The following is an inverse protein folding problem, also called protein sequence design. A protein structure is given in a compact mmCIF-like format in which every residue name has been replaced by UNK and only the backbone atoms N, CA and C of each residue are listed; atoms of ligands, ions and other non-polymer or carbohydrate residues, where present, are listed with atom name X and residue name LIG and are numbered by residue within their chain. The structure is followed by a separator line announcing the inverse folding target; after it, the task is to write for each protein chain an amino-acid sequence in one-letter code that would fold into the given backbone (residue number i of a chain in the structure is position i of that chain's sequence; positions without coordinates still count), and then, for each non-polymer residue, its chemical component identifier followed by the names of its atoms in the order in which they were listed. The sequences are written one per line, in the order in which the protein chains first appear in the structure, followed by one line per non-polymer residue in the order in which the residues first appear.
data_IF_252413617791
#
_entry.id   IF_252413617791
#
_cell.length_a   1.000
_cell.length_b   1.000
_cell.length_c   1.000
_cell.angle_alpha   90.00
_cell.angle_beta   90.00
_cell.angle_gamma   90.00
#
_symmetry.space_group_name_H-M   'P 1'
#
loop_
_entity.id
_entity.type
_entity.pdbx_description
1 polymer ?
#
# COMPACT_ATOMS: atom_id res chain seq x y z
N UNK A 1 19.98 8.23 21.34
CA UNK A 1 18.00 8.40 20.80
C UNK A 1 18.28 9.53 20.59
N UNK A 2 17.75 10.17 19.39
CA UNK A 2 17.04 11.63 19.29
C UNK A 2 15.77 11.75 18.63
N UNK A 3 14.78 11.48 19.95
CA UNK A 3 13.46 11.12 19.71
C UNK A 3 13.25 11.64 18.57
N UNK A 4 12.48 10.78 17.37
CA UNK A 4 12.09 11.20 16.53
C UNK A 4 10.96 12.50 16.72
N UNK A 5 10.89 13.38 15.81
CA UNK A 5 9.54 14.34 15.88
C UNK A 5 8.16 13.85 15.68
N UNK A 6 7.41 14.07 17.21
CA UNK A 6 6.16 13.39 16.40
C UNK A 6 5.40 14.72 15.34
N UNK A 7 4.50 14.42 14.69
CA UNK A 7 3.59 15.65 13.72
C UNK A 7 3.38 17.16 14.16
N UNK A 8 3.10 16.95 15.84
CA UNK A 8 2.47 17.80 16.94
C UNK A 8 3.68 18.57 17.40
N UNK A 9 5.23 17.86 17.33
CA UNK A 9 6.23 18.63 17.53
C UNK A 9 6.90 19.46 16.53
N UNK A 10 6.20 19.09 15.61
CA UNK A 10 6.50 20.00 13.63
C UNK A 10 5.36 21.01 13.70
N UNK A 11 4.24 21.22 14.70
CA UNK A 11 3.18 22.04 14.69
C UNK A 11 2.21 21.93 13.56
N UNK A 12 1.87 20.79 13.64
CA UNK A 12 0.75 19.80 12.20
C UNK A 12 0.09 19.37 13.06
N UNK A 13 -1.51 18.66 12.70
CA UNK A 13 -1.94 18.06 13.06
C UNK A 13 -3.45 17.30 11.96
N UNK A 14 -3.91 16.63 11.83
CA UNK A 14 -5.30 16.22 11.19
C UNK A 14 -6.15 16.60 11.74
N UNK A 15 -7.26 17.12 10.92
CA UNK A 15 -8.31 17.73 11.63
C UNK A 15 -9.25 16.24 11.53
N UNK A 16 -10.24 16.05 11.83
CA UNK A 16 -11.66 15.65 11.80
C UNK A 16 -11.66 15.10 10.57
N UNK A 17 -11.27 15.48 9.71
CA UNK A 17 -11.62 15.12 7.93
C UNK A 17 -10.62 14.29 7.49
N UNK A 18 -9.46 14.07 8.25
CA UNK A 18 -8.61 13.81 8.02
C UNK A 18 -7.46 14.07 7.69
N UNK A 19 -6.99 15.74 7.65
CA UNK A 19 -6.18 16.74 6.12
C UNK A 19 -5.43 16.93 7.43
N UNK A 20 -4.17 17.27 6.85
CA UNK A 20 -2.89 17.66 7.64
C UNK A 20 -3.05 19.16 7.57
N UNK A 21 -2.86 19.64 8.95
CA UNK A 21 -3.29 21.19 9.33
C UNK A 21 -2.18 21.85 10.03
N UNK A 22 -1.79 23.12 9.83
CA UNK A 22 -1.03 23.86 11.36
C UNK A 22 -1.72 23.70 12.39
N UNK A 23 -1.16 23.60 13.22
CA UNK A 23 -1.61 23.85 14.38
C UNK A 23 -1.71 25.39 15.32
N UNK A 24 -3.04 25.67 15.79
CA UNK A 24 -2.95 26.95 16.29
C UNK A 24 -2.60 26.86 17.38
N UNK A 25 -2.53 28.31 18.27
CA UNK A 25 -2.37 28.16 19.45
C UNK A 25 -2.15 27.88 20.92
N UNK A 26 -3.65 26.83 20.49
CA UNK A 26 -4.39 26.00 21.35
C UNK A 26 -3.91 24.21 21.27
N UNK A 27 -3.07 24.38 20.36
CA UNK A 27 -2.55 22.87 20.46
C UNK A 27 -3.53 22.44 19.05
N UNK A 28 -4.88 22.94 18.61
CA UNK A 28 -5.47 22.44 17.76
C UNK A 28 -5.43 22.08 15.67
N UNK A 29 -5.40 21.53 15.43
CA UNK A 29 -5.35 21.34 14.20
C UNK A 29 -6.39 22.70 13.44
N UNK A 30 -6.10 23.98 12.96
CA UNK A 30 -6.77 25.11 12.08
C UNK A 30 -6.97 24.60 10.93
N UNK A 31 -7.43 25.74 10.47
CA UNK A 31 -7.70 25.82 8.82
C UNK A 31 -6.56 26.12 7.41
N UNK A 32 -4.81 26.02 8.60
CA UNK A 32 -4.17 26.78 7.41
C UNK A 32 -3.54 25.03 6.92
N UNK A 33 -3.44 24.61 5.62
CA UNK A 33 -2.79 23.84 5.18
C UNK A 33 -1.14 23.32 4.92
N UNK A 34 -0.85 22.67 4.91
CA UNK A 34 1.04 22.58 4.82
C UNK A 34 1.30 23.51 3.30
N UNK A 35 2.58 23.84 4.26
CA UNK A 35 3.31 24.74 2.92
C UNK A 35 4.32 24.09 3.12
N UNK A 36 5.23 23.83 1.69
CA UNK A 36 6.30 23.43 1.65
C UNK A 36 7.48 24.12 1.59
N UNK A 37 7.40 25.52 1.15
CA UNK A 37 8.08 26.83 1.50
C UNK A 37 8.27 27.93 2.96
N UNK A 38 9.02 26.97 3.82
CA UNK A 38 9.13 27.63 4.83
C UNK A 38 10.26 28.13 5.27
N UNK A 39 10.80 28.59 4.02
CA UNK A 39 12.03 29.46 3.83
C UNK A 39 12.99 29.70 2.93
N UNK A 40 13.34 30.64 2.63
CA UNK A 40 14.13 31.34 0.71
C UNK A 40 14.96 30.23 0.87
N UNK A 41 15.66 28.89 1.83
CA UNK A 41 16.55 27.61 1.28
C UNK A 41 15.51 26.54 1.12
N UNK A 42 16.13 26.05 -0.05
CA UNK A 42 15.31 25.00 -0.62
C UNK A 42 15.64 23.57 -0.12
N UNK A 43 16.99 23.50 0.61
CA UNK A 43 17.77 22.55 0.87
C UNK A 43 16.62 22.36 2.80
N UNK A 44 16.80 23.95 3.70
CA UNK A 44 15.95 23.72 5.05
C UNK A 44 14.40 23.01 4.96
N UNK A 45 14.08 23.38 3.12
CA UNK A 45 12.53 22.84 3.06
C UNK A 45 12.37 21.88 2.64
N UNK A 46 13.43 20.76 2.04
CA UNK A 46 13.33 19.94 1.62
C UNK A 46 13.87 18.76 2.83
N UNK A 47 14.66 19.44 3.84
CA UNK A 47 14.69 18.58 5.52
C UNK A 47 13.95 18.65 5.98
N UNK A 48 12.73 19.93 6.25
CA UNK A 48 11.61 19.76 6.94
C UNK A 48 10.48 19.28 6.10
N UNK A 49 10.52 18.81 5.26
CA UNK A 49 9.23 17.85 4.41
C UNK A 49 9.41 16.60 4.74
N UNK A 50 11.05 16.02 4.82
CA UNK A 50 11.71 14.46 5.13
C UNK A 50 11.03 14.45 7.11
N UNK A 51 11.23 15.24 7.71
CA UNK A 51 11.16 14.97 8.74
C UNK A 51 9.62 14.89 8.87
N UNK A 52 8.68 15.58 8.27
CA UNK A 52 7.46 15.14 8.22
C UNK A 52 6.98 14.59 7.80
N UNK A 53 7.32 13.92 6.55
CA UNK A 53 7.31 12.75 5.95
C UNK A 53 7.75 11.21 7.18
N UNK A 54 8.30 11.32 7.55
CA UNK A 54 8.98 10.44 8.79
C UNK A 54 7.85 10.53 10.19
N UNK A 55 7.43 11.94 10.53
CA UNK A 55 6.41 11.61 11.61
C UNK A 55 5.17 10.74 11.18
N UNK A 56 4.69 11.60 9.66
CA UNK A 56 3.11 11.02 9.21
C UNK A 56 3.91 9.47 9.31
N UNK A 57 4.88 9.04 8.32
CA UNK A 57 5.01 7.19 8.64
C UNK A 57 4.61 6.76 10.27
N UNK A 58 5.13 7.36 11.13
CA UNK A 58 4.90 6.95 12.57
C UNK A 58 3.45 7.10 13.23
N UNK A 59 2.89 8.30 12.83
CA UNK A 59 1.29 8.24 12.99
C UNK A 59 0.90 7.36 12.30
N UNK A 60 0.74 6.71 10.91
CA UNK A 60 -0.03 6.25 10.18
C UNK A 60 0.37 4.48 10.92
N UNK A 61 1.09 4.37 11.38
CA UNK A 61 1.61 3.10 12.00
C UNK A 61 0.85 2.83 13.23
N UNK A 62 0.60 4.18 13.77
CA UNK A 62 -0.37 4.23 15.63
C UNK A 62 -1.15 4.36 15.22
N UNK A 63 -2.28 4.90 14.07
CA UNK A 63 -3.91 4.50 13.69
C UNK A 63 -3.79 3.13 12.91
N UNK A 64 -3.03 2.59 12.63
CA UNK A 64 -3.13 1.10 12.32
C UNK A 64 -3.30 -0.13 13.03
N UNK A 65 -2.40 0.23 14.29
CA UNK A 65 -2.40 -0.19 15.70
C UNK A 65 -3.51 -0.54 15.92
N UNK A 66 -3.96 0.97 16.57
CA UNK A 66 -4.98 1.68 17.56
C UNK A 66 -6.39 2.13 17.00
N UNK A 67 -6.32 1.98 15.36
CA UNK A 67 -8.00 2.31 15.01
C UNK A 67 -8.14 0.91 14.01
N UNK A 68 -7.61 0.95 13.27
CA UNK A 68 -7.59 -0.61 12.63
C UNK A 68 -7.16 -1.98 13.29
N UNK A 69 -6.56 -2.11 14.35
CA UNK A 69 -6.16 -3.68 14.63
C UNK A 69 -5.46 -3.99 14.66
N UNK A 70 -4.64 -3.79 14.07
CA UNK A 70 -3.30 -4.57 12.96
C UNK A 70 -2.08 -4.60 13.82
N UNK A 71 -1.19 -5.38 13.98
CA UNK A 71 -0.47 -6.14 14.60
C UNK A 71 0.89 -5.89 13.80
N UNK A 72 2.16 -5.67 14.07
CA UNK A 72 3.85 -5.85 12.89
C UNK A 72 3.75 -7.01 13.64
N UNK A 73 3.92 -7.90 12.34
CA UNK A 73 4.91 -9.35 12.86
C UNK A 73 6.40 -8.49 11.63
N UNK A 74 7.37 -9.51 12.22
CA UNK A 74 8.88 -9.30 11.99
C UNK A 74 8.90 -9.90 10.76
N UNK A 75 9.89 -9.09 10.10
CA UNK A 75 10.55 -9.17 8.82
C UNK A 75 12.38 -9.42 9.02
N UNK A 76 12.82 -10.58 8.74
CA UNK A 76 12.51 -11.80 9.07
C UNK A 76 11.71 -12.03 10.13
N UNK A 77 11.12 -13.10 10.05
CA UNK A 77 10.98 -13.77 11.78
C UNK A 77 11.43 -14.00 12.60
N UNK A 78 11.82 -13.36 13.54
CA UNK A 78 12.79 -13.49 14.94
C UNK A 78 13.58 -12.64 14.80
N UNK A 79 13.26 -11.25 13.88
CA UNK A 79 14.15 -10.42 14.12
C UNK A 79 13.43 -9.27 14.86
N UNK A 80 14.21 -8.65 15.66
CA UNK A 80 13.68 -7.29 16.29
C UNK A 80 13.86 -5.99 15.53
N UNK A 81 13.27 -4.71 15.89
CA UNK A 81 13.58 -3.24 14.87
C UNK A 81 15.16 -2.81 14.79
N UNK A 82 15.93 -3.29 15.65
CA UNK A 82 17.01 -2.92 15.21
C UNK A 82 17.56 -3.62 13.73
N UNK A 83 17.27 -4.68 13.73
CA UNK A 83 17.79 -5.77 12.91
C UNK A 83 16.67 -6.31 11.55
N UNK A 84 15.35 -5.82 12.19
CA UNK A 84 14.53 -6.50 10.94
C UNK A 84 13.62 -5.02 10.37
N UNK A 85 12.98 -5.39 9.41
CA UNK A 85 11.80 -4.53 9.43
C UNK A 85 10.27 -5.33 9.68
N UNK A 86 8.84 -5.59 9.30
CA UNK A 86 7.77 -5.97 9.47
C UNK A 86 6.92 -5.54 8.62
N UNK A 87 5.63 -6.78 8.69
CA UNK A 87 4.61 -6.69 7.90
C UNK A 87 3.63 -5.98 9.00
N UNK A 88 2.23 -5.26 8.20
CA UNK A 88 0.87 -5.42 9.53
C UNK A 88 0.02 -6.80 8.50
N UNK A 89 -0.77 -7.24 9.74
CA UNK A 89 -1.81 -8.15 9.27
C UNK A 89 -2.80 -8.06 10.72
N UNK A 90 -4.05 -7.69 10.28
CA UNK A 90 -5.19 -8.33 10.63
C UNK A 90 -4.98 -9.29 11.95
N UNK A 91 -5.83 -9.19 12.99
CA UNK A 91 -5.90 -10.42 14.11
C UNK A 91 -6.39 -11.89 13.23
N UNK A 92 -6.29 -12.64 13.57
CA UNK A 92 -6.49 -14.43 12.94
C UNK A 92 -6.05 -13.97 11.34
N UNK A 93 -5.52 -13.80 10.93
CA UNK A 93 -5.29 -13.32 9.10
C UNK A 93 -4.96 -14.77 8.68
N UNK A 94 -4.57 -15.53 10.16
CA UNK A 94 -3.63 -16.88 8.76
C UNK A 94 -4.73 -17.72 9.24
N UNK A 95 -6.43 -17.28 9.63
CA UNK A 95 -7.66 -18.19 10.11
C UNK A 95 -8.38 -18.42 9.05
N UNK A 96 -8.39 -16.83 8.03
CA UNK A 96 -9.29 -16.22 7.30
C UNK A 96 -9.61 -17.44 5.92
N UNK A 97 -10.49 -17.45 5.49
CA UNK A 97 -10.60 -18.25 4.06
C UNK A 97 -10.30 -17.26 3.27
N UNK A 98 -10.73 -15.83 2.77
CA UNK A 98 -9.69 -14.49 2.21
C UNK A 98 -9.22 -13.88 3.04
N UNK A 99 -7.90 -13.51 2.20
CA UNK A 99 -6.59 -13.03 2.82
C UNK A 99 -6.76 -11.55 1.55
N UNK A 100 -6.71 -10.50 2.36
CA UNK A 100 -6.61 -9.37 1.29
C UNK A 100 -5.24 -8.63 1.61
N UNK A 101 -4.23 -8.63 0.48
CA UNK A 101 -2.77 -8.30 0.46
C UNK A 101 -2.68 -6.99 -0.38
N UNK A 102 -2.55 -5.82 0.54
CA UNK A 102 -2.00 -4.58 0.07
C UNK A 102 -0.58 -4.46 0.15
N UNK A 103 0.05 -3.66 -1.12
CA UNK A 103 1.30 -3.48 -1.92
C UNK A 103 1.27 -2.03 -2.30
N UNK A 104 2.05 -1.55 -1.60
CA UNK A 104 2.18 -0.06 -2.37
C UNK A 104 3.46 0.26 -3.09
N UNK A 105 3.62 1.27 -4.00
CA UNK A 105 4.73 1.50 -4.82
C UNK A 105 6.03 1.68 -4.57
N UNK A 106 6.76 2.04 -5.28
CA UNK A 106 8.16 2.85 -4.81
C UNK A 106 8.90 4.13 -4.02
N UNK A 107 9.65 4.30 -3.88
CA UNK A 107 10.13 5.66 -3.11
C UNK A 107 9.74 5.36 -1.65
N UNK A 108 9.73 6.87 -1.36
CA UNK A 108 9.44 7.49 0.51
C UNK A 108 8.19 6.93 0.86
N UNK A 109 7.30 5.68 0.28
CA UNK A 109 5.80 5.15 0.88
C UNK A 109 6.30 3.70 1.99
N UNK A 110 5.49 3.56 3.19
CA UNK A 110 5.80 2.68 4.06
C UNK A 110 4.58 1.96 4.15
N UNK A 111 4.29 0.69 4.58
CA UNK A 111 3.15 0.54 5.12
C UNK A 111 2.09 1.22 5.39
N UNK A 112 0.60 0.79 4.85
CA UNK A 112 -0.32 1.62 5.11
C UNK A 112 -0.09 3.45 4.67
N UNK A 113 0.44 3.22 3.35
CA UNK A 113 0.41 4.20 2.73
C UNK A 113 0.30 3.97 0.68
N UNK A 114 -0.67 4.95 0.35
CA UNK A 114 -0.23 4.99 -1.28
C UNK A 114 0.60 6.01 -1.90
N UNK A 115 0.57 6.84 -0.91
CA UNK A 115 1.16 8.59 -1.31
C UNK A 115 1.85 9.20 -0.29
N UNK A 116 2.58 9.65 0.03
CA UNK A 116 3.14 10.40 1.30
C UNK A 116 2.40 11.92 0.66
N UNK A 117 2.49 12.45 -0.44
CA UNK A 117 2.12 13.23 -1.15
C UNK A 117 0.57 14.02 -1.05
N UNK A 118 -0.37 12.96 -0.90
CA UNK A 118 -1.77 13.00 -0.64
C UNK A 118 -2.15 13.08 0.51
N UNK A 119 -1.33 12.73 1.44
CA UNK A 119 -1.45 12.23 2.75
C UNK A 119 -1.18 13.91 3.30
N UNK A 120 0.04 14.40 2.88
CA UNK A 120 0.10 15.95 3.51
C UNK A 120 -0.85 16.42 2.82
N UNK A 121 -1.11 16.88 1.43
CA UNK A 121 -1.84 17.74 0.70
C UNK A 121 -3.53 17.34 0.57
N UNK A 122 -3.73 16.37 0.79
CA UNK A 122 -4.79 16.24 0.55
C UNK A 122 -5.66 15.98 1.74
N UNK A 123 -5.40 14.23 2.33
CA UNK A 123 -6.33 13.74 3.41
C UNK A 123 -5.75 12.20 3.62
N UNK A 124 -5.78 11.62 5.11
CA UNK A 124 -5.66 10.55 5.13
C UNK A 124 -6.59 9.12 4.43
N UNK A 125 -8.06 9.51 3.77
CA UNK A 125 -8.23 8.99 3.02
C UNK A 125 -7.86 8.90 1.80
N UNK A 126 -7.44 9.77 0.82
CA UNK A 126 -7.09 9.29 -0.53
C UNK A 126 -5.31 8.88 -0.19
N UNK A 127 -4.97 9.57 0.60
CA UNK A 127 -3.06 9.19 0.86
C UNK A 127 -2.93 7.65 1.42
N UNK A 128 -3.48 6.97 2.49
CA UNK A 128 -3.40 6.04 3.14
C UNK A 128 -4.22 4.36 2.60
N UNK A 129 -3.64 3.40 2.78
CA UNK A 129 -4.51 2.16 2.73
C UNK A 129 -5.62 1.61 3.37
N UNK A 130 -5.85 2.88 4.48
CA UNK A 130 -6.92 2.64 5.60
C UNK A 130 -8.10 2.47 5.27
N UNK A 131 -8.83 2.88 4.34
CA UNK A 131 -10.31 2.89 3.72
C UNK A 131 -10.16 1.32 2.78
N UNK A 132 -9.63 0.62 2.09
CA UNK A 132 -9.15 -0.70 1.96
C UNK A 132 -9.19 -1.63 3.01
N UNK A 133 -8.50 -1.18 4.04
CA UNK A 133 -8.33 -2.01 5.34
C UNK A 133 -9.89 -2.18 6.23
N UNK A 134 -10.40 -1.40 6.34
CA UNK A 134 -11.90 -0.91 6.15
C UNK A 134 -12.98 -1.57 5.38
N UNK A 135 -12.50 -1.45 4.02
CA UNK A 135 -13.79 -2.32 3.51
C UNK A 135 -13.26 -3.90 3.44
N UNK A 136 -11.84 -4.37 3.89
CA UNK A 136 -11.75 -5.44 4.47
C UNK A 136 -12.43 -6.43 5.23
N UNK A 137 -11.78 -5.24 6.43
CA UNK A 137 -12.82 -5.79 7.78
C UNK A 137 -13.90 -5.99 7.67
N UNK A 138 -15.08 -4.70 6.91
CA UNK A 138 -16.26 -5.08 6.84
C UNK A 138 -16.54 -6.13 6.05
N UNK A 139 -15.73 -6.87 5.04
CA UNK A 139 -16.59 -8.03 4.60
C UNK A 139 -16.07 -9.73 5.37
N UNK A 140 -14.82 -9.22 6.31
CA UNK A 140 -14.31 -10.47 7.37
C UNK A 140 -13.11 -11.11 6.91
N UNK A 141 -12.47 -10.35 5.83
CA UNK A 141 -11.17 -10.79 5.42
C UNK A 141 -10.11 -10.44 6.49
N UNK A 142 -9.68 -11.29 6.17
CA UNK A 142 -7.63 -11.15 6.62
C UNK A 142 -6.99 -10.57 5.75
N UNK A 143 -5.95 -9.17 6.33
CA UNK A 143 -5.60 -8.20 5.84
C UNK A 143 -3.83 -8.82 5.95
N UNK A 144 -3.12 -7.81 5.48
CA UNK A 144 -1.84 -7.86 5.49
C UNK A 144 -1.42 -7.15 4.54
N UNK A 145 -0.59 -5.92 5.13
CA UNK A 145 0.16 -5.02 3.83
C UNK A 145 1.63 -5.43 4.29
N UNK A 146 2.44 -5.65 3.24
CA UNK A 146 3.61 -5.04 3.21
C UNK A 146 4.45 -4.08 3.35
N UNK A 147 5.54 -4.34 3.74
CA UNK A 147 6.64 -2.66 3.89
C UNK A 147 7.61 -2.95 3.00
N UNK A 148 8.03 -3.03 1.51
CA UNK A 148 8.72 -3.65 0.72
C UNK A 148 10.09 -2.67 0.60
N UNK A 149 9.67 -1.19 0.91
CA UNK A 149 10.41 -0.09 0.87
C UNK A 149 11.49 0.09 2.15
N UNK A 150 11.14 -0.38 3.37
CA UNK A 150 12.02 -0.07 4.88
C UNK A 150 13.22 -1.44 4.44
N UNK A 151 14.36 -1.34 3.56
CA UNK A 151 15.21 -2.13 3.64
C UNK A 151 16.57 -2.24 4.15
N UNK A 152 16.89 -1.22 5.00
CA UNK A 152 18.08 -0.83 5.62
C UNK A 152 17.92 -0.48 6.94
N UNK A 153 18.80 -0.62 8.05
CA UNK A 153 19.46 -0.80 9.16
C UNK A 153 20.37 0.31 9.25
N UNK A 154 20.79 1.55 9.97
CA UNK A 154 22.44 1.79 10.18
C UNK A 154 23.15 1.63 8.75
N UNK A 155 22.23 1.56 7.90
CA UNK A 155 23.09 1.74 6.19
C UNK A 155 23.56 0.25 5.56
N UNK A 156 23.20 -0.72 6.67
CA UNK A 156 23.06 -2.17 6.44
C UNK A 156 21.49 -3.22 5.56
N UNK A 157 21.60 -3.54 4.46
CA UNK A 157 20.61 -4.45 3.88
C UNK A 157 20.09 -5.15 5.08
N UNK A 158 18.84 -5.31 5.38
CA UNK A 158 17.81 -6.08 5.87
C UNK A 158 17.93 -7.13 5.55
N UNK A 159 18.02 -8.68 6.50
CA UNK A 159 18.39 -10.22 5.61
C UNK A 159 16.86 -10.37 5.34
N UNK A 160 16.84 -11.07 4.20
CA UNK A 160 15.69 -11.25 3.42
C UNK A 160 14.75 -10.32 3.16
N UNK A 161 15.55 -9.39 3.23
CA UNK A 161 14.32 -7.75 3.03
C UNK A 161 15.25 -6.52 2.53
N UNK A 162 16.46 -6.97 1.74
CA UNK A 162 17.78 -5.82 1.24
C UNK A 162 17.01 -5.38 -0.09
N UNK A 163 15.78 -5.72 -0.16
CA UNK A 163 15.44 -5.43 -1.73
C UNK A 163 13.88 -5.57 -1.50
N UNK A 164 12.90 -4.49 -2.24
CA UNK A 164 11.56 -4.63 -2.74
C UNK A 164 11.11 -6.40 -3.29
N UNK A 165 11.48 -6.67 -4.05
CA UNK A 165 11.34 -8.08 -4.00
C UNK A 165 11.94 -9.25 -3.28
N UNK A 166 13.04 -9.22 -2.24
CA UNK A 166 13.51 -10.07 -1.30
C UNK A 166 12.22 -9.93 -0.36
N UNK A 167 11.86 -8.80 -0.08
CA UNK A 167 10.71 -8.39 0.75
C UNK A 167 9.65 -9.39 0.69
N UNK A 168 8.75 -8.98 -0.79
CA UNK A 168 7.80 -10.00 -0.90
C UNK A 168 8.10 -10.98 -1.50
N UNK A 169 9.11 -12.04 -1.70
CA UNK A 169 9.49 -13.37 -1.68
C UNK A 169 9.41 -14.00 -0.83
N UNK A 170 9.94 -13.05 0.35
CA UNK A 170 10.17 -13.68 1.76
C UNK A 170 8.81 -13.86 2.33
N UNK A 171 8.05 -12.59 2.53
CA UNK A 171 6.61 -12.32 2.86
C UNK A 171 5.24 -13.51 2.46
N UNK A 172 5.92 -13.89 1.11
CA UNK A 172 5.06 -14.97 0.71
C UNK A 172 4.76 -15.79 1.17
N UNK A 173 6.56 -16.61 1.02
CA UNK A 173 6.78 -17.63 1.38
C UNK A 173 6.68 -18.22 3.25
N UNK A 174 6.73 -16.98 4.24
CA UNK A 174 6.88 -17.26 5.17
C UNK A 174 5.65 -16.77 5.78
N UNK A 175 4.83 -16.21 5.59
CA UNK A 175 3.77 -15.46 6.19
C UNK A 175 2.19 -16.51 4.71
N UNK A 176 2.29 -15.81 3.67
CA UNK A 176 1.27 -15.99 3.09
C UNK A 176 1.30 -17.69 2.71
N UNK A 177 1.64 -18.48 2.17
CA UNK A 177 1.92 -19.41 2.12
C UNK A 177 1.04 -20.57 3.20
N UNK A 178 1.60 -20.03 4.31
CA UNK A 178 1.11 -20.66 5.80
C UNK A 178 -0.07 -20.47 6.38
N UNK A 179 -0.89 -19.31 5.71
CA UNK A 179 -1.99 -18.90 6.07
C UNK A 179 -3.50 -20.24 5.62
N UNK A 180 -4.51 -20.12 5.97
CA UNK A 180 -5.06 -21.17 5.39
C UNK A 180 -6.05 -20.84 4.36
N UNK A 181 -6.46 -19.56 3.79
CA UNK A 181 -6.69 -18.39 3.27
C UNK A 181 -7.04 -19.13 1.43
N UNK A 182 -8.08 -19.64 1.05
CA UNK A 182 -8.34 -20.67 0.03
C UNK A 182 -8.41 -19.57 -1.11
N UNK A 183 -8.93 -18.09 -0.83
CA UNK A 183 -8.91 -17.07 -2.19
C UNK A 183 -7.98 -15.73 -1.23
N UNK A 184 -7.19 -15.20 -2.25
CA UNK A 184 -6.41 -14.24 -1.76
C UNK A 184 -6.59 -13.33 -3.20
N UNK A 185 -6.82 -11.91 -2.26
CA UNK A 185 -7.11 -10.49 -3.23
C UNK A 185 -5.90 -10.15 -3.10
N UNK A 186 -5.06 -9.17 -4.16
CA UNK A 186 -4.38 -8.28 -4.19
C UNK A 186 -4.62 -7.01 -4.97
N UNK A 187 -4.05 -5.71 -4.17
CA UNK A 187 -3.99 -4.70 -4.19
C UNK A 187 -2.69 -4.41 -4.19
N UNK A 188 -2.25 -3.51 -5.59
CA UNK A 188 -0.82 -3.16 -5.75
C UNK A 188 -0.61 -2.46 -6.70
N UNK A 189 -0.55 -0.41 -6.30
CA UNK A 189 -0.58 0.59 -6.82
C UNK A 189 1.22 0.24 -7.05
N UNK A 190 1.26 0.85 -8.33
CA UNK A 190 2.44 0.99 -8.87
C UNK A 190 3.48 0.07 -9.12
N UNK A 191 4.56 0.19 -8.77
CA UNK A 191 5.90 -1.03 -8.17
C UNK A 191 5.58 -1.96 -7.90
N UNK A 192 4.75 -1.74 -7.00
CA UNK A 192 3.94 -3.30 -6.33
C UNK A 192 3.11 -4.24 -7.36
N UNK A 193 2.95 -3.88 -8.39
CA UNK A 193 2.40 -4.70 -9.19
C UNK A 193 3.35 -5.12 -10.04
N UNK A 194 4.96 -4.80 -10.08
CA UNK A 194 6.05 -5.32 -10.35
C UNK A 194 6.53 -6.73 -9.46
N UNK A 195 6.37 -6.36 -7.90
CA UNK A 195 6.39 -7.06 -6.92
C UNK A 195 5.33 -8.51 -7.17
N UNK A 196 4.06 -8.26 -7.83
CA UNK A 196 3.06 -8.78 -7.62
C UNK A 196 3.18 -9.78 -9.06
N UNK A 197 3.41 -9.22 -9.97
CA UNK A 197 4.13 -10.01 -11.58
C UNK A 197 5.60 -11.30 -10.78
N UNK A 198 6.00 -10.60 -10.51
CA UNK A 198 7.29 -11.41 -10.06
C UNK A 198 6.77 -12.56 -9.03
N UNK A 199 5.98 -12.45 -8.07
CA UNK A 199 5.31 -13.26 -7.25
C UNK A 199 4.64 -14.32 -8.21
N UNK A 200 3.76 -14.12 -9.40
CA UNK A 200 2.87 -14.68 -9.93
C UNK A 200 4.24 -15.52 -10.89
N UNK A 201 4.99 -15.12 -11.16
CA UNK A 201 6.27 -16.17 -11.77
C UNK A 201 7.15 -16.99 -10.93
N UNK A 202 7.47 -17.11 -9.97
CA UNK A 202 8.24 -17.47 -9.26
C UNK A 202 7.83 -18.06 -8.32
N UNK A 203 6.37 -18.41 -7.85
CA UNK A 203 5.47 -19.01 -7.00
C UNK A 203 4.41 -19.48 -7.51
N UNK A 204 3.82 -19.11 -9.09
CA UNK A 204 3.20 -19.98 -10.05
C UNK A 204 2.53 -21.12 -9.31
N UNK A 205 2.57 -21.84 -9.01
CA UNK A 205 1.69 -23.01 -8.66
C UNK A 205 0.84 -22.38 -7.47
N UNK A 206 1.19 -22.19 -6.34
CA UNK A 206 0.33 -21.33 -5.16
C UNK A 206 -0.13 -20.39 -5.55
N UNK A 207 -0.07 -19.23 -6.24
CA UNK A 207 -0.28 -18.13 -6.97
C UNK A 207 -1.43 -18.45 -7.55
N UNK A 208 -1.04 -19.12 -8.79
CA UNK A 208 -2.53 -20.22 -9.57
C UNK A 208 -3.66 -20.70 -9.05
N UNK A 209 -2.94 -21.24 -7.77
CA UNK A 209 -4.18 -21.94 -6.74
C UNK A 209 -4.78 -20.92 -5.77
N UNK A 210 -4.37 -19.64 -5.10
CA UNK A 210 -4.71 -19.34 -4.44
C UNK A 210 -5.41 -18.01 -4.49
N UNK A 211 -4.53 -17.36 -5.56
CA UNK A 211 -5.34 -15.72 -5.67
C UNK A 211 -6.08 -15.52 -7.12
N UNK A 212 -7.36 -15.07 -6.19
CA UNK A 212 -8.52 -15.31 -7.24
C UNK A 212 -8.74 -13.81 -8.16
N UNK A 213 -8.17 -12.80 -7.71
CA UNK A 213 -8.11 -11.20 -8.35
C UNK A 213 -6.46 -10.71 -7.63
N UNK A 214 -6.21 -9.33 -9.08
CA UNK A 214 -5.01 -8.84 -8.53
C UNK A 214 -5.72 -7.40 -9.27
N UNK A 215 -6.06 -6.40 -8.34
CA UNK A 215 -6.14 -4.92 -8.51
C UNK A 215 -5.09 -4.44 -8.77
N UNK A 216 -4.59 -3.90 -9.96
CA UNK A 216 -3.79 -3.29 -10.08
C UNK A 216 -4.15 -1.51 -10.33
N UNK A 217 -3.22 -0.57 -9.95
CA UNK A 217 -3.50 0.81 -9.30
C UNK A 217 -2.37 2.06 -10.00
N UNK A 218 -2.54 2.26 -11.17
CA UNK A 218 -1.43 2.32 -12.23
C UNK A 218 -0.50 1.98 -12.36
N UNK A 219 -0.36 0.49 -12.34
CA UNK A 219 0.92 0.16 -12.15
C UNK A 219 1.89 -0.51 -13.26
N UNK A 220 3.27 0.20 -12.78
CA UNK A 220 4.37 -0.15 -13.91
C UNK A 220 5.03 -1.55 -14.32
N UNK A 221 4.13 -2.41 -14.17
CA UNK A 221 4.38 -3.95 -14.30
C UNK A 221 4.58 -4.24 -15.79
N UNK A 222 4.57 -3.29 -16.50
CA UNK A 222 4.55 -4.07 -18.07
C UNK A 222 6.75 -3.82 -17.67
N UNK A 223 6.77 -2.63 -17.22
CA UNK A 223 8.88 -2.37 -17.15
C UNK A 223 9.13 -3.57 -16.41
N UNK A 224 8.67 -4.79 -16.31
CA UNK A 224 9.29 -5.81 -15.24
C UNK A 224 10.51 -6.82 -16.35
N UNK A 225 10.29 -6.63 -16.90
CA UNK A 225 10.48 -7.63 -18.06
C UNK A 225 9.94 -9.11 -17.90
N UNK A 226 8.88 -9.66 -16.87
CA UNK A 226 8.42 -10.54 -16.98
C UNK A 226 6.47 -10.93 -17.64
N UNK A 227 6.26 -11.90 -18.29
CA UNK A 227 5.72 -11.79 -19.57
C UNK A 227 4.34 -12.27 -18.55
N UNK A 228 3.36 -11.28 -18.72
CA UNK A 228 2.07 -11.68 -18.29
C UNK A 228 1.53 -12.79 -18.35
N UNK A 229 1.31 -13.79 -17.26
CA UNK A 229 1.00 -15.12 -17.67
C UNK A 229 -0.68 -15.16 -18.01
N UNK A 230 -1.00 -16.08 -18.89
CA UNK A 230 -2.74 -16.53 -19.27
C UNK A 230 -3.71 -16.07 -18.07
N UNK A 231 -3.14 -17.09 -16.96
CA UNK A 231 -4.01 -16.95 -15.83
C UNK A 231 -4.23 -15.84 -15.53
N UNK A 232 -2.45 -14.72 -15.07
CA UNK A 232 -2.92 -13.60 -14.22
C UNK A 232 -3.75 -12.31 -15.32
N UNK A 233 -3.60 -12.65 -16.73
CA UNK A 233 -4.07 -12.01 -17.47
C UNK A 233 -5.88 -11.98 -17.13
N UNK A 234 -6.53 -13.26 -17.12
CA UNK A 234 -7.90 -13.74 -16.53
C UNK A 234 -8.42 -13.32 -15.28
N UNK A 235 -7.39 -12.91 -14.09
CA UNK A 235 -7.75 -12.31 -13.01
C UNK A 235 -7.68 -10.94 -12.54
N UNK A 236 -6.76 -10.63 -13.43
CA UNK A 236 -5.73 -9.35 -13.18
C UNK A 236 -6.63 -8.08 -13.77
N UNK A 237 -6.78 -6.62 -13.17
CA UNK A 237 -7.01 -5.60 -13.94
C UNK A 237 -6.50 -4.40 -13.26
N UNK A 238 -6.03 -3.23 -14.61
CA UNK A 238 -5.19 -2.75 -14.09
C UNK A 238 -6.02 -1.25 -14.33
N UNK A 239 -6.40 -0.10 -12.92
CA UNK A 239 -7.03 1.01 -13.04
C UNK A 239 -5.92 1.83 -13.51
N UNK A 240 -5.70 2.79 -14.66
CA UNK A 240 -4.81 3.56 -14.69
C UNK A 240 -5.18 4.72 -15.07
N UNK A 241 -4.15 5.71 -14.14
CA UNK A 241 -4.68 7.28 -14.26
C UNK A 241 -4.84 7.83 -15.58
N UNK A 242 -6.19 8.69 -16.02
CA UNK A 242 -6.42 8.64 -17.48
C UNK A 242 -7.70 9.94 -17.18
N UNK A 243 -7.99 10.75 -18.01
CA UNK A 243 -9.16 11.99 -18.04
C UNK A 243 -10.76 11.02 -18.62
N UNK A 244 -10.41 10.36 -18.99
CA UNK A 244 -12.09 9.20 -19.00
C UNK A 244 -12.65 8.58 -17.62
N UNK A 245 -13.30 8.70 -18.10
CA UNK A 245 -14.67 7.97 -16.94
C UNK A 245 -13.76 6.63 -16.19
N UNK A 246 -14.20 6.53 -14.61
CA UNK A 246 -14.17 5.20 -13.86
C UNK A 246 -14.41 4.17 -14.79
N UNK A 247 -13.49 3.22 -14.93
CA UNK A 247 -14.44 1.52 -15.66
C UNK A 247 -14.16 2.01 -17.70
N UNK A 248 -13.76 3.20 -18.03
CA UNK A 248 -13.48 3.40 -19.17
C UNK A 248 -12.70 2.12 -19.31
N UNK A 249 -12.92 1.37 -20.86
CA UNK A 249 -11.75 0.76 -21.02
C UNK A 249 -10.29 0.95 -21.56
N UNK A 250 -9.74 0.87 -21.44
CA UNK A 250 -8.05 1.67 -22.33
C UNK A 250 -7.58 0.89 -23.09
N UNK A 251 -6.97 1.24 -23.91
CA UNK A 251 -5.95 0.62 -24.81
C UNK A 251 -4.80 0.09 -24.04
N UNK A 252 -4.84 -1.47 -24.06
CA UNK A 252 -4.21 -2.16 -23.37
C UNK A 252 -2.83 -2.95 -24.14
N UNK A 253 -2.03 -2.47 -23.98
CA UNK A 253 -0.34 -3.29 -25.07
C UNK A 253 -0.88 -5.02 -24.70
N UNK A 254 -0.40 -5.68 -26.26
CA UNK A 254 -0.54 -7.07 -25.86
C UNK A 254 -0.24 -7.75 -24.90
N UNK A 255 0.98 -7.72 -24.34
CA UNK A 255 1.62 -8.19 -23.02
C UNK A 255 1.40 -7.70 -21.55
N UNK A 256 -0.05 -7.10 -21.77
CA UNK A 256 -0.12 -6.10 -20.48
C UNK A 256 -1.80 -6.86 -19.66
N UNK A 257 -1.95 -6.96 -18.85
CA UNK A 257 -3.76 -7.33 -18.35
C UNK A 257 -4.26 -6.01 -18.44
N UNK A 258 -5.80 -6.82 -19.03
CA UNK A 258 -6.83 -5.74 -19.40
C UNK A 258 -6.72 -3.93 -18.13
N UNK A 259 -6.89 -3.37 -19.25
CA UNK A 259 -6.96 -1.90 -18.87
C UNK A 259 -8.28 -1.06 -18.49
N UNK A 260 -8.55 -0.19 -17.16
CA UNK A 260 -9.55 0.53 -17.16
C UNK A 260 -9.51 1.86 -16.54
N UNK A 261 -9.92 3.40 -16.89
CA UNK A 261 -9.61 4.26 -16.21
C UNK A 261 -10.19 4.21 -14.80
N UNK A 262 -9.07 4.75 -14.09
CA UNK A 262 -9.33 4.96 -12.39
C UNK A 262 -10.30 6.13 -12.45
N UNK A 263 -10.93 6.92 -13.14
CA UNK A 263 -11.62 8.10 -13.26
C UNK A 263 -10.66 9.02 -12.51
N UNK A 264 -9.42 9.22 -12.84
CA UNK A 264 -8.73 10.39 -12.20
C UNK A 264 -7.36 10.13 -12.80
N UNK A 265 -6.83 12.04 -13.47
CA UNK A 265 -5.54 11.78 -14.28
C UNK A 265 -3.95 11.82 -13.22
N UNK A 266 -3.99 11.76 -11.90
CA UNK A 266 -2.88 11.84 -10.99
C UNK A 266 -2.82 10.27 -10.81
N UNK A 267 -1.46 9.85 -11.11
CA UNK A 267 -0.84 8.46 -10.74
C UNK A 267 -1.74 8.31 -9.16
N UNK A 268 -0.63 9.29 -8.23
CA UNK A 268 -0.88 9.02 -6.99
C UNK A 268 -2.60 8.69 -5.88
N UNK A 269 -3.67 9.13 -7.57
CA UNK A 269 -4.60 9.19 -6.73
C UNK A 269 -5.85 7.83 -7.56
N UNK A 270 -5.44 7.17 -7.99
CA UNK A 270 -5.65 5.91 -8.90
C UNK A 270 -6.27 4.89 -7.72
N UNK A 271 -5.49 4.99 -6.80
CA UNK A 271 -5.97 3.90 -5.71
C UNK A 271 -6.99 4.15 -5.09
N UNK A 272 -7.20 5.53 -4.41
CA UNK A 272 -8.63 5.52 -3.92
C UNK A 272 -9.65 6.21 -4.72
N UNK A 273 -9.35 6.84 -5.73
CA UNK A 273 -10.68 6.74 -6.78
C UNK A 273 -11.02 5.91 -7.77
N UNK A 274 -10.55 4.67 -7.70
CA UNK A 274 -10.94 3.14 -8.26
C UNK A 274 -11.63 2.47 -6.65
N UNK A 275 -11.82 2.56 -6.31
CA UNK A 275 -11.15 1.20 -4.39
C UNK A 275 -13.12 0.98 -4.97
N UNK A 276 -13.59 1.71 -4.99
CA UNK A 276 -15.49 0.86 -5.17
C UNK A 276 -15.37 -0.04 -6.20
N UNK A 277 -15.11 0.24 -7.66
CA UNK A 277 -14.41 -1.03 -9.01
C UNK A 277 -14.23 -2.03 -8.13
N UNK A 278 -12.64 -1.96 -7.13
CA UNK A 278 -12.06 -2.72 -7.11
C UNK A 278 -12.34 -4.08 -6.22
N UNK A 279 -13.10 -3.36 -5.43
CA UNK A 279 -13.96 -4.52 -4.29
C UNK A 279 -15.42 -4.89 -5.27
N UNK A 280 -16.07 -4.02 -6.12
CA UNK A 280 -16.79 -4.77 -7.10
C UNK A 280 -16.49 -5.42 -8.00
N UNK A 281 -14.79 -5.78 -8.42
CA UNK A 281 -14.61 -6.86 -9.00
C UNK A 281 -13.97 -7.68 -8.20
N UNK A 282 -13.52 -7.60 -7.09
CA UNK A 282 -12.93 -8.51 -6.29
C UNK A 282 -14.39 -9.75 -5.71
N UNK A 283 -15.74 -8.78 -5.30
CA UNK A 283 -16.70 -9.82 -5.45
C UNK A 283 -16.99 -10.76 -6.22
N UNK A 284 -17.14 -10.17 -7.93
CA UNK A 284 -17.29 -10.42 -9.40
C UNK A 284 -16.30 -12.16 -9.24
N UNK A 285 -15.06 -11.70 -8.80
CA UNK A 285 -14.08 -12.73 -8.99
C UNK A 285 -13.95 -14.00 -7.63
N UNK A 286 -14.48 -13.66 -6.53
CA UNK A 286 -14.97 -14.62 -5.87
C UNK A 286 -16.12 -15.41 -5.71
N UNK A 287 -17.00 -14.92 -6.96
CA UNK A 287 -18.14 -15.34 -7.11
C UNK A 287 -18.01 -16.29 -7.88
N UNK A 288 -17.39 -16.63 -9.30
CA UNK A 288 -16.78 -17.09 -9.97
C UNK A 288 -16.39 -18.48 -9.44
N UNK A 289 -15.84 -18.68 -8.61
CA UNK A 289 -15.36 -19.97 -7.69
C UNK A 289 -16.16 -20.54 -7.04
N UNK A 290 -17.51 -20.33 -6.97
CA UNK A 290 -18.99 -21.12 -6.54
C UNK A 290 -19.44 -21.42 -7.50
N UNK A 291 -19.44 -21.60 -8.97
CA UNK A 291 -19.74 -21.96 -9.91
C UNK A 291 -19.15 -23.23 -10.42
#
# INVERSE_FOLDING_TARGET
MSSAKSIEDLGYGFNAYGQLRKLNENGQPGDEPFQFNISDDHQECQTHYEVLGAAITDHIYHLLQTHENLIKLPVPRGSSEENGTFIFVSKDYDKKDVLLVLIHGSGAVRAGQWARSLIINDCLETGTQIPYIRQAHARGYGIMILNPNDNYRQNKAISHSGSSEEHAKYVWKEYIQNTKASSILIVAHSYGGILTVMLADKQKKLFEKRVKAVAFTDSVHSFSGIKVSKHLNKIARNWVSSTALLDSPMKSPESDVYRVSAGHTKHEMTSSSCMDSVFKFFEEKLKEEFK
#
